data_IF_676458342732
#
_entry.id   IF_676458342732
#
_cell.length_a   1.000
_cell.length_b   1.000
_cell.length_c   1.000
_cell.angle_alpha   90.00
_cell.angle_beta   90.00
_cell.angle_gamma   90.00
#
_symmetry.space_group_name_H-M   'P 1'
#
loop_
_entity.id
_entity.type
_entity.pdbx_description
1 polymer ?
#
# COMPACT_ATOMS: atom_id res chain seq x y z
N UNK A 1 -18.53 42.35 34.13
CA UNK A 1 -18.01 41.66 33.23
C UNK A 1 -17.42 40.13 33.28
N UNK A 2 -18.30 39.80 31.79
CA UNK A 2 -17.86 38.35 31.79
C UNK A 2 -16.87 38.35 30.65
N UNK A 3 -15.34 38.17 30.90
CA UNK A 3 -14.50 38.06 30.38
C UNK A 3 -14.13 36.63 29.75
N UNK A 4 -15.09 35.76 29.02
CA UNK A 4 -15.78 34.44 28.74
C UNK A 4 -15.62 34.05 26.97
N UNK A 5 -14.33 33.12 26.33
CA UNK A 5 -12.66 33.61 26.64
C UNK A 5 -12.48 33.32 24.75
N UNK A 6 -11.25 34.15 24.57
CA UNK A 6 -10.55 34.21 23.31
C UNK A 6 -9.87 32.88 22.83
N UNK A 7 -10.06 32.27 24.10
CA UNK A 7 -9.62 30.38 24.02
C UNK A 7 -11.28 29.72 23.16
N UNK A 8 -12.50 30.00 23.26
CA UNK A 8 -13.07 29.28 22.50
C UNK A 8 -13.11 29.50 20.89
N UNK A 9 -13.13 30.78 20.66
CA UNK A 9 -11.88 31.24 19.24
C UNK A 9 -11.30 30.50 18.41
N UNK A 10 -10.41 29.94 19.26
CA UNK A 10 -8.78 29.25 18.65
C UNK A 10 -9.39 27.60 18.48
N UNK A 11 -9.95 27.23 19.53
CA UNK A 11 -10.27 25.66 18.72
C UNK A 11 -11.43 25.51 17.79
N UNK A 12 -12.65 26.54 17.60
CA UNK A 12 -13.39 26.67 15.94
C UNK A 12 -12.07 27.10 14.78
N UNK A 13 -11.23 27.66 14.89
CA UNK A 13 -10.60 27.65 14.07
C UNK A 13 -9.20 26.56 13.80
N UNK A 14 -9.18 26.00 14.64
CA UNK A 14 -8.63 24.78 14.41
C UNK A 14 -9.31 23.61 13.88
N UNK A 15 -11.00 23.88 14.47
CA UNK A 15 -11.29 22.74 14.17
C UNK A 15 -11.98 22.59 12.13
N UNK A 16 -12.31 24.09 12.18
CA UNK A 16 -12.27 24.77 10.55
C UNK A 16 -11.13 24.51 10.08
N UNK A 17 -10.02 24.43 10.32
CA UNK A 17 -8.54 23.85 9.52
C UNK A 17 -8.33 22.53 9.45
N UNK A 18 -8.99 21.57 10.34
CA UNK A 18 -8.74 19.95 10.15
C UNK A 18 -9.99 19.83 9.59
N UNK A 19 -10.71 20.67 9.45
CA UNK A 19 -12.29 19.94 8.67
C UNK A 19 -11.73 20.45 7.08
N UNK A 20 -11.38 21.06 6.46
CA UNK A 20 -10.97 21.98 5.51
C UNK A 20 -9.91 20.90 4.79
N UNK A 21 -9.04 20.52 6.06
CA UNK A 21 -7.78 19.72 5.29
C UNK A 21 -8.39 18.24 5.78
N UNK A 22 -9.29 17.85 5.92
CA UNK A 22 -9.71 16.63 5.71
C UNK A 22 -10.76 16.54 4.18
N UNK A 23 -11.32 17.25 4.27
CA UNK A 23 -12.13 17.82 3.23
C UNK A 23 -11.00 18.00 1.73
N UNK A 24 -10.27 18.61 1.66
CA UNK A 24 -8.81 18.45 1.00
C UNK A 24 -8.28 17.26 0.87
N UNK A 25 -8.14 16.27 1.62
CA UNK A 25 -7.73 14.91 0.96
C UNK A 25 -8.63 14.03 0.23
N UNK A 26 -10.10 14.40 1.12
CA UNK A 26 -11.18 13.53 0.03
C UNK A 26 -11.04 13.78 -1.25
N UNK A 27 -11.12 15.74 -1.75
CA UNK A 27 -10.99 15.61 -3.09
C UNK A 27 -9.98 15.10 -3.31
N UNK A 28 -8.89 15.82 -3.05
CA UNK A 28 -7.40 14.51 -3.49
C UNK A 28 -7.78 13.07 -3.75
N UNK A 29 -8.40 12.41 -3.38
CA UNK A 29 -8.52 10.95 -3.10
C UNK A 29 -9.68 10.52 -4.71
N UNK A 30 -10.63 11.40 -4.62
CA UNK A 30 -11.58 11.75 -6.00
C UNK A 30 -11.28 12.44 -6.81
N UNK A 31 -9.92 13.48 -7.15
CA UNK A 31 -9.48 13.40 -7.93
C UNK A 31 -7.85 12.74 -8.81
N UNK A 32 -7.37 11.83 -7.75
CA UNK A 32 -6.29 11.43 -8.30
C UNK A 32 -7.26 9.98 -7.69
N UNK A 33 -7.96 9.17 -8.25
CA UNK A 33 -8.19 8.09 -8.02
C UNK A 33 -7.64 6.76 -7.99
N UNK A 34 -7.61 5.86 -7.18
CA UNK A 34 -6.72 4.60 -6.95
C UNK A 34 -6.36 3.70 -8.31
N UNK A 35 -5.27 4.05 -9.13
CA UNK A 35 -6.17 2.76 -10.21
C UNK A 35 -5.83 1.54 -10.08
N UNK A 36 -6.50 0.36 -9.61
CA UNK A 36 -7.08 -0.35 -9.38
C UNK A 36 -7.11 -1.41 -11.07
N UNK A 37 -6.07 -1.44 -11.91
CA UNK A 37 -6.02 -1.93 -12.81
C UNK A 37 -6.77 -3.29 -12.94
N UNK A 38 -7.23 -3.85 -13.59
CA UNK A 38 -7.47 -5.06 -13.77
C UNK A 38 -6.50 -5.95 -14.38
N UNK A 39 -5.57 -6.46 -13.87
CA UNK A 39 -4.81 -7.12 -14.62
C UNK A 39 -5.21 -8.43 -15.57
N UNK A 40 -5.45 -8.33 -16.52
CA UNK A 40 -6.25 -9.42 -17.33
C UNK A 40 -5.44 -10.63 -17.24
N UNK A 41 -6.02 -11.36 -16.59
CA UNK A 41 -5.23 -12.70 -16.12
C UNK A 41 -4.53 -13.51 -16.92
N UNK A 42 -3.78 -14.34 -16.87
CA UNK A 42 -3.31 -15.61 -17.52
C UNK A 42 -4.34 -16.37 -17.82
N UNK A 43 -4.72 -16.66 -19.02
CA UNK A 43 -5.76 -17.77 -19.55
C UNK A 43 -5.13 -18.93 -19.09
N UNK A 44 -6.30 -19.71 -18.26
CA UNK A 44 -6.04 -21.26 -17.96
C UNK A 44 -6.99 -21.92 -18.83
N UNK A 45 -6.65 -23.07 -19.23
CA UNK A 45 -7.95 -23.60 -19.86
C UNK A 45 -8.22 -24.87 -18.80
N UNK A 46 -9.03 -25.06 -18.22
CA UNK A 46 -9.39 -26.73 -17.49
C UNK A 46 -10.73 -27.59 -17.95
N UNK A 47 -10.19 -28.71 -17.56
CA UNK A 47 -11.08 -29.82 -17.80
C UNK A 47 -12.43 -30.11 -17.05
N UNK A 48 -13.38 -30.38 -17.60
CA UNK A 48 -15.09 -29.88 -16.89
C UNK A 48 -14.83 -30.24 -15.23
N UNK A 49 -13.75 -30.94 -14.80
CA UNK A 49 -13.67 -30.95 -13.64
C UNK A 49 -12.77 -30.09 -12.62
N UNK A 50 -12.30 -29.40 -13.65
CA UNK A 50 -11.60 -27.83 -13.11
C UNK A 50 -10.13 -28.07 -13.36
N UNK A 51 -9.66 -29.41 -13.08
CA UNK A 51 -8.17 -29.91 -13.45
C UNK A 51 -7.69 -29.13 -14.43
N UNK A 52 -6.45 -28.12 -14.10
CA UNK A 52 -5.96 -27.01 -15.42
C UNK A 52 -4.94 -28.04 -17.01
N UNK A 53 -5.57 -28.18 -17.60
CA UNK A 53 -4.83 -28.77 -18.96
C UNK A 53 -3.98 -27.74 -19.48
N UNK A 54 -3.88 -26.88 -19.91
CA UNK A 54 -2.85 -26.09 -20.38
C UNK A 54 -3.21 -24.35 -20.07
N UNK A 55 -2.13 -23.41 -20.12
CA UNK A 55 -2.03 -22.37 -19.69
C UNK A 55 -1.21 -21.65 -20.56
N UNK A 56 -1.81 -20.21 -20.66
CA UNK A 56 -1.35 -18.67 -21.52
C UNK A 56 0.01 -17.87 -20.77
N UNK A 57 0.64 -17.68 -20.90
CA UNK A 57 1.14 -16.57 -20.39
C UNK A 57 0.32 -15.09 -20.79
N UNK A 58 0.66 -14.29 -19.80
CA UNK A 58 0.05 -12.62 -20.10
C UNK A 58 0.73 -12.27 -21.50
N UNK A 59 0.23 -11.31 -21.55
CA UNK A 59 0.87 -10.26 -22.84
C UNK A 59 1.87 -9.98 -22.37
N UNK A 60 2.69 -9.96 -20.91
CA UNK A 60 4.32 -9.54 -21.10
C UNK A 60 4.87 -11.07 -20.98
N UNK A 61 4.44 -12.02 -21.31
CA UNK A 61 4.61 -13.32 -21.02
C UNK A 61 5.29 -13.79 -19.49
N UNK A 62 4.29 -13.58 -18.62
CA UNK A 62 4.54 -13.69 -16.96
C UNK A 62 3.09 -14.74 -17.10
N UNK A 63 3.58 -15.80 -16.15
CA UNK A 63 2.74 -16.56 -15.28
C UNK A 63 1.81 -16.09 -14.59
N UNK A 64 0.76 -16.03 -13.95
CA UNK A 64 0.08 -15.71 -13.50
C UNK A 64 -0.92 -16.15 -13.18
N UNK A 65 -0.85 -17.11 -11.79
CA UNK A 65 -1.75 -17.81 -11.22
C UNK A 65 -3.11 -16.60 -10.08
N UNK A 66 -4.22 -16.56 -10.44
CA UNK A 66 -4.89 -15.65 -8.94
C UNK A 66 -5.19 -16.15 -8.04
N UNK A 67 -4.56 -16.14 -6.81
CA UNK A 67 -4.78 -16.59 -5.98
C UNK A 67 -5.38 -15.25 -4.32
N UNK A 68 -6.44 -16.04 -4.09
CA UNK A 68 -6.45 -15.37 -2.79
C UNK A 68 -5.98 -15.53 -1.72
N UNK A 69 -5.27 -14.76 -0.61
CA UNK A 69 -5.07 -14.60 0.64
C UNK A 69 -5.62 -16.37 1.52
N UNK A 70 -6.48 -16.72 0.96
CA UNK A 70 -6.42 -18.24 1.85
C UNK A 70 -6.30 -19.23 0.87
N UNK A 71 -6.01 -19.08 -0.37
CA UNK A 71 -5.47 -19.93 -1.33
C UNK A 71 -3.92 -19.99 -0.79
N UNK A 72 -3.16 -19.49 -0.23
CA UNK A 72 -1.80 -19.30 -0.04
C UNK A 72 -1.68 -20.00 1.42
N UNK A 73 -0.40 -20.76 1.33
CA UNK A 73 0.24 -21.37 2.56
C UNK A 73 0.39 -20.00 4.01
N UNK A 74 -0.79 -20.51 4.95
CA UNK A 74 -0.28 -19.68 6.08
C UNK A 74 1.31 -19.06 6.52
N UNK A 75 2.22 -20.44 6.28
CA UNK A 75 3.47 -20.53 6.70
C UNK A 75 4.19 -19.45 5.30
N UNK A 76 3.63 -19.63 4.16
CA UNK A 76 4.56 -18.71 3.26
C UNK A 76 4.10 -17.04 3.63
N UNK A 77 2.70 -17.01 3.97
CA UNK A 77 2.24 -15.63 4.58
C UNK A 77 2.95 -15.16 6.01
N UNK A 78 3.46 -16.19 6.42
CA UNK A 78 3.71 -15.80 8.07
C UNK A 78 5.29 -15.22 7.80
N UNK A 79 6.22 -16.21 6.86
CA UNK A 79 7.62 -15.75 6.38
C UNK A 79 7.54 -14.37 5.68
N UNK A 80 6.62 -14.32 4.88
CA UNK A 80 6.73 -13.05 3.61
C UNK A 80 6.64 -11.18 4.86
N UNK A 81 5.44 -12.12 5.66
CA UNK A 81 5.54 -10.45 6.82
C UNK A 81 6.47 -10.59 7.76
N UNK A 82 6.55 -11.62 7.76
CA UNK A 82 8.10 -11.64 8.77
C UNK A 82 9.33 -10.97 8.34
N UNK A 83 9.60 -11.28 7.02
CA UNK A 83 10.85 -11.04 6.20
C UNK A 83 10.91 -9.09 5.86
N UNK A 84 9.52 -8.71 5.05
CA UNK A 84 9.59 -7.62 4.15
C UNK A 84 8.68 -6.62 5.40
N UNK A 85 7.53 -7.03 6.20
CA UNK A 85 6.91 -6.29 7.04
C UNK A 85 6.45 -6.55 7.96
N UNK A 86 7.27 -7.34 9.32
CA UNK A 86 6.58 -7.59 10.42
C UNK A 86 5.69 -6.81 11.31
N UNK A 87 5.21 -5.63 10.62
CA UNK A 87 4.63 -4.61 11.45
C UNK A 87 3.18 -4.71 10.75
N UNK A 88 3.08 -5.14 9.47
CA UNK A 88 2.21 -5.20 8.25
C UNK A 88 0.67 -4.97 8.92
N UNK A 89 -0.28 -5.58 10.11
CA UNK A 89 -1.36 -5.77 10.02
C UNK A 89 -1.42 -4.38 11.78
N UNK A 90 -0.69 -3.67 12.22
CA UNK A 90 -0.20 -2.54 13.06
C UNK A 90 -0.02 -1.22 12.38
N UNK A 91 0.58 -1.09 10.98
CA UNK A 91 0.26 -0.15 10.58
C UNK A 91 -0.35 0.19 9.80
N UNK A 92 -0.87 1.91 9.39
CA UNK A 92 -1.78 2.47 8.13
C UNK A 92 -0.73 2.59 6.73
N UNK A 93 -0.30 1.15 6.32
CA UNK A 93 0.41 1.26 4.92
C UNK A 93 1.68 1.67 5.13
N UNK A 94 2.05 2.83 6.10
CA UNK A 94 3.53 3.30 6.34
C UNK A 94 3.46 2.62 7.56
N UNK A 95 5.12 2.32 7.58
CA UNK A 95 5.55 2.26 9.10
C UNK A 95 7.12 3.41 9.74
N UNK A 96 6.51 4.24 10.42
CA UNK A 96 7.56 5.74 10.75
C UNK A 96 8.96 4.93 11.39
N UNK A 97 9.12 3.67 12.34
CA UNK A 97 9.53 3.35 12.42
C UNK A 97 11.05 2.14 11.89
N UNK A 98 9.76 2.13 10.95
CA UNK A 98 11.07 0.94 9.79
C UNK A 98 11.80 2.20 8.88
N UNK A 99 10.92 3.21 8.76
CA UNK A 99 11.69 4.15 7.80
C UNK A 99 13.02 5.10 8.42
N UNK A 100 12.77 5.34 9.81
CA UNK A 100 13.48 5.79 11.07
C UNK A 100 14.79 5.05 10.99
N UNK A 101 14.29 4.01 11.37
CA UNK A 101 15.85 2.73 11.26
C UNK A 101 16.24 2.84 10.46
N UNK A 102 15.97 2.85 9.15
CA UNK A 102 16.07 2.54 7.77
C UNK A 102 17.49 3.64 7.57
N UNK A 103 16.92 4.81 7.73
CA UNK A 103 17.61 5.90 7.43
C UNK A 103 18.63 5.91 8.00
N UNK A 104 18.49 5.34 9.81
CA UNK A 104 19.63 5.94 10.64
C UNK A 104 20.68 4.66 10.18
N UNK A 105 20.18 3.22 9.60
CA UNK A 105 21.38 2.39 9.07
C UNK A 105 22.01 2.44 8.12
N UNK A 106 21.07 3.52 6.79
CA UNK A 106 21.96 3.94 5.87
C UNK A 106 23.12 4.97 6.00
N UNK A 107 22.45 5.95 6.81
CA UNK A 107 23.23 6.76 7.57
C UNK A 107 24.66 6.50 7.65
N UNK A 108 24.70 5.96 9.16
CA UNK A 108 25.43 5.40 10.50
C UNK A 108 26.52 3.90 9.10
N UNK A 109 26.05 3.32 7.98
CA UNK A 109 27.10 2.37 7.11
C UNK A 109 27.79 3.10 5.95
N UNK A 110 27.02 4.11 5.69
CA UNK A 110 27.57 5.11 3.99
C UNK A 110 26.81 4.09 3.19
N UNK A 111 26.39 3.41 3.29
CA UNK A 111 25.58 2.64 2.25
C UNK A 111 23.94 2.22 2.61
N UNK A 112 23.31 1.80 1.81
CA UNK A 112 21.62 1.81 1.55
C UNK A 112 21.91 0.11 2.17
N UNK A 113 21.24 -0.36 3.53
CA UNK A 113 21.72 -1.55 4.34
C UNK A 113 20.30 -1.85 4.37
N UNK A 114 19.26 -1.48 4.37
CA UNK A 114 17.52 -1.81 5.21
C UNK A 114 16.91 -1.19 3.97
N UNK A 115 16.19 -2.12 3.26
CA UNK A 115 14.30 -1.26 3.10
C UNK A 115 13.56 -0.79 3.81
N UNK A 116 12.95 0.73 4.20
CA UNK A 116 12.11 1.05 4.70
C UNK A 116 10.83 1.25 4.49
N UNK A 117 10.44 0.44 2.75
CA UNK A 117 9.58 0.50 2.36
C UNK A 117 8.33 -1.11 2.95
N UNK A 118 7.48 -0.23 3.09
CA UNK A 118 6.16 -1.78 3.81
C UNK A 118 5.61 -2.32 2.69
N UNK A 119 5.20 -3.60 3.05
CA UNK A 119 3.94 -4.15 1.65
C UNK A 119 3.29 -3.15 1.41
N UNK A 120 2.38 -2.61 1.86
CA UNK A 120 1.19 -1.59 0.92
C UNK A 120 1.99 -0.74 0.18
N UNK A 121 3.86 -0.04 0.31
CA UNK A 121 4.16 0.69 -0.33
C UNK A 121 4.69 -0.33 -1.66
N UNK A 122 4.94 -1.28 -1.49
CA UNK A 122 5.14 -2.02 -2.37
C UNK A 122 4.12 -2.45 -3.43
N UNK A 123 3.13 -2.28 -2.56
CA UNK A 123 1.54 -2.75 -3.51
C UNK A 123 1.60 -1.44 -4.63
N UNK A 124 1.50 -0.13 -3.80
CA UNK A 124 1.34 1.16 -4.83
C UNK A 124 2.74 1.44 -5.60
N UNK A 125 3.72 0.79 -5.75
CA UNK A 125 4.37 0.52 -6.55
C UNK A 125 4.26 0.06 -7.44
N UNK A 126 3.77 -1.33 -7.32
CA UNK A 126 3.54 -2.32 -8.57
C UNK A 126 1.72 -1.61 -9.49
N UNK A 127 0.97 -1.02 -8.58
CA UNK A 127 -0.05 -0.34 -9.60
C UNK A 127 0.29 0.94 -9.88
N UNK A 128 1.01 1.61 -9.58
CA UNK A 128 1.35 3.35 -9.62
C UNK A 128 2.84 3.27 -10.03
N UNK A 129 3.91 2.25 -11.35
CA UNK A 129 4.74 2.32 -11.42
C UNK A 129 5.56 4.14 -11.56
N UNK A 130 6.46 4.41 -10.84
CA UNK A 130 7.46 5.77 -10.39
C UNK A 130 8.52 5.83 -10.54
N UNK A 131 9.35 7.04 -10.79
CA UNK A 131 10.74 7.10 -11.35
C UNK A 131 11.08 7.38 -9.52
N UNK A 132 12.54 6.73 -9.20
CA UNK A 132 12.99 6.96 -8.00
C UNK A 132 13.72 8.34 -7.93
N UNK A 133 12.47 9.14 -7.62
CA UNK A 133 12.80 10.24 -7.01
C UNK A 133 12.00 10.49 -5.25
N UNK A 134 12.56 12.14 -4.69
CA UNK A 134 11.60 12.55 -3.56
C UNK A 134 10.17 12.59 -4.37
N UNK A 135 9.70 13.27 -5.32
CA UNK A 135 8.18 13.15 -5.32
C UNK A 135 7.81 11.68 -5.23
N UNK A 136 8.04 10.85 -6.17
CA UNK A 136 7.75 9.05 -6.94
C UNK A 136 7.68 8.72 -5.47
N UNK A 137 8.84 8.84 -4.23
CA UNK A 137 8.39 8.33 -2.68
C UNK A 137 7.55 8.85 -2.31
N UNK A 138 7.18 10.40 -2.60
CA UNK A 138 5.71 10.65 -1.84
C UNK A 138 4.38 10.34 -2.80
N UNK A 139 4.51 10.27 -3.98
CA UNK A 139 3.64 9.15 -4.91
C UNK A 139 3.05 7.77 -4.38
N UNK A 140 4.24 7.63 -3.71
CA UNK A 140 4.38 5.98 -3.70
C UNK A 140 3.30 6.16 -2.43
N UNK A 141 3.78 7.00 -1.17
CA UNK A 141 3.34 6.97 0.11
C UNK A 141 1.86 7.58 0.19
N UNK A 142 1.38 8.12 -0.65
CA UNK A 142 -0.04 8.88 -0.61
C UNK A 142 -0.85 7.82 -1.57
N UNK A 143 -0.61 7.10 -2.25
CA UNK A 143 -0.84 5.33 -2.93
C UNK A 143 -0.97 4.66 -1.94
N UNK A 144 0.05 4.52 -1.49
CA UNK A 144 -0.39 3.37 0.13
C UNK A 144 -0.98 3.88 0.92
N UNK A 145 -0.95 5.16 1.35
CA UNK A 145 -2.49 5.28 2.44
C UNK A 145 -3.91 5.36 1.68
N UNK A 146 -3.73 5.51 0.23
CA UNK A 146 -5.08 5.45 -0.33
C UNK A 146 -5.57 3.62 -0.24
N UNK A 147 -4.81 3.05 -0.39
CA UNK A 147 -4.85 1.66 -0.17
C UNK A 147 -5.10 0.97 0.71
N UNK A 148 -5.02 1.00 2.04
CA UNK A 148 -5.51 1.24 3.14
C UNK A 148 -6.50 1.81 3.69
N UNK A 149 -6.82 3.01 2.85
CA UNK A 149 -7.99 3.01 3.11
C UNK A 149 -9.41 2.80 2.38
N UNK A 150 -9.23 2.13 0.92
CA UNK A 150 -10.07 1.62 0.14
C UNK A 150 -10.10 0.13 0.54
N UNK A 151 -9.03 -0.65 0.94
CA UNK A 151 -8.88 -2.15 1.04
C UNK A 151 -8.79 -2.63 2.34
N UNK A 152 -8.85 -3.72 2.70
CA UNK A 152 -8.71 -4.28 3.74
C UNK A 152 -7.39 -5.02 3.71
N UNK A 153 -6.52 -5.04 4.67
CA UNK A 153 -4.74 -5.72 4.91
C UNK A 153 -4.84 -6.98 4.02
N UNK A 154 -6.29 -8.13 3.90
CA UNK A 154 -5.94 -9.26 3.53
C UNK A 154 -5.97 -8.89 1.76
N UNK A 155 -7.10 -7.80 1.52
CA UNK A 155 -7.41 -7.67 0.03
C UNK A 155 -5.63 -6.82 -0.21
N UNK A 156 -4.69 -6.11 0.18
CA UNK A 156 -3.89 -5.29 -0.09
C UNK A 156 -2.81 -6.54 -0.39
N UNK A 157 -2.47 -7.60 0.93
CA UNK A 157 -1.92 -8.61 0.73
C UNK A 157 -2.18 -9.26 -0.58
N UNK A 158 -3.43 -9.67 -1.07
CA UNK A 158 -3.93 -10.51 -2.33
C UNK A 158 -3.31 -9.88 -3.57
N UNK A 159 -3.22 -8.50 -3.74
CA UNK A 159 -2.59 -7.58 -4.62
C UNK A 159 -1.02 -7.84 -4.93
N UNK A 160 -0.69 -7.77 -3.71
CA UNK A 160 0.76 -8.33 -3.74
C UNK A 160 1.02 -9.60 -4.30
N UNK A 161 0.67 -10.62 -3.57
CA UNK A 161 0.75 -12.18 -4.25
C UNK A 161 0.46 -11.85 -5.74
N UNK A 162 -0.38 -11.68 -6.36
CA UNK A 162 -0.57 -11.18 -7.66
C UNK A 162 -0.05 -10.22 -8.60
N UNK A 163 0.85 -9.68 -8.28
CA UNK A 163 1.57 -8.68 -8.75
C UNK A 163 2.91 -8.03 -8.67
N UNK A 164 3.31 -9.00 -7.43
CA UNK A 164 4.84 -9.13 -7.12
C UNK A 164 5.51 -10.13 -7.83
#
# INVERSE_FOLDING_TARGET
>A
MRVLPRVKRRWRWLAAFIFLLWLAVLAADRLWPLPLQDVTPARVVVAEDGTPLWRFADAQGVWRYPVTFADVSPRYLQALIQYEDRWFWKHPGVNPFAVLRAAWQDLTSGRVISGGSTLTMQVARLLDPHPRTFGGKLRQLWRALQLEWHLSKNDILTLYLNRA
#
